data_IF_139592408853
#
_entry.id   IF_139592408853
#
_cell.length_a   1.000
_cell.length_b   1.000
_cell.length_c   1.000
_cell.angle_alpha   90.00
_cell.angle_beta   90.00
_cell.angle_gamma   90.00
#
_symmetry.space_group_name_H-M   'P 1'
#
loop_
_entity.id
_entity.type
_entity.pdbx_description
1 polymer ?
#
# COMPACT_ATOMS: atom_id res chain seq x y z
N UNK A 1 30.54 3.14 -9.51
CA UNK A 1 29.22 3.20 -9.52
C UNK A 1 28.08 2.49 -9.51
N UNK A 2 28.27 1.52 -9.46
CA UNK A 2 27.18 0.25 -9.11
C UNK A 2 26.63 -0.09 -7.74
N UNK A 3 26.95 0.93 -6.75
CA UNK A 3 26.89 0.88 -5.59
C UNK A 3 25.84 1.94 -5.44
N UNK A 4 26.12 2.64 -5.89
CA UNK A 4 25.38 3.95 -5.61
C UNK A 4 23.58 4.04 -6.36
N UNK A 5 24.53 2.93 -7.85
CA UNK A 5 22.96 2.46 -8.50
C UNK A 5 21.95 1.73 -7.51
N UNK A 6 22.39 0.88 -7.13
CA UNK A 6 21.82 -0.27 -6.33
C UNK A 6 20.89 0.58 -5.19
N UNK A 7 21.80 1.29 -4.66
CA UNK A 7 20.82 2.40 -3.35
C UNK A 7 19.58 3.30 -3.70
N UNK A 8 19.83 3.99 -5.15
CA UNK A 8 18.83 4.18 -5.64
C UNK A 8 18.12 3.83 -6.01
N UNK A 9 17.81 2.65 -6.82
CA UNK A 9 17.31 1.94 -7.02
C UNK A 9 16.01 1.33 -6.11
N UNK A 10 17.04 0.43 -5.04
CA UNK A 10 16.39 0.62 -3.93
C UNK A 10 15.75 1.69 -3.45
N UNK A 11 15.83 2.88 -2.93
CA UNK A 11 15.46 3.92 -2.41
C UNK A 11 13.72 4.07 -3.45
N UNK A 12 14.32 4.02 -4.89
CA UNK A 12 13.04 4.13 -6.21
C UNK A 12 11.52 3.19 -5.63
N UNK A 13 12.25 2.19 -5.05
CA UNK A 13 11.18 0.86 -5.11
C UNK A 13 10.18 1.48 -3.32
N UNK A 14 10.85 1.35 -2.47
CA UNK A 14 10.30 1.88 -1.15
C UNK A 14 9.69 2.92 -1.48
N UNK A 15 9.80 4.41 -2.45
CA UNK A 15 9.03 5.60 -2.17
C UNK A 15 7.73 5.07 -2.95
N UNK A 16 7.93 4.43 -4.60
CA UNK A 16 7.02 4.25 -5.22
C UNK A 16 6.09 3.07 -4.06
N UNK A 17 5.78 2.31 -3.82
CA UNK A 17 5.34 1.51 -2.66
C UNK A 17 5.05 2.67 -1.99
N UNK A 18 5.71 3.10 -1.35
CA UNK A 18 4.88 4.24 -0.33
C UNK A 18 3.47 5.26 -0.82
N UNK A 19 3.90 5.71 -2.23
CA UNK A 19 3.50 6.63 -2.83
C UNK A 19 2.04 5.85 -2.70
N UNK A 20 2.12 5.18 -3.72
CA UNK A 20 0.59 3.78 -4.13
C UNK A 20 -0.04 3.60 -2.74
N UNK A 21 0.75 2.99 -1.47
CA UNK A 21 -0.12 2.97 -0.22
C UNK A 21 -0.66 4.50 0.08
N UNK A 22 -0.14 5.46 0.27
CA UNK A 22 -0.45 6.81 0.30
C UNK A 22 -1.90 6.89 -0.58
N UNK A 23 -1.50 6.87 -1.96
CA UNK A 23 -2.25 7.41 -2.72
C UNK A 23 -3.75 6.44 -2.70
N UNK A 24 -3.38 4.99 -2.33
CA UNK A 24 -4.74 4.14 -2.63
C UNK A 24 -5.25 4.35 -1.22
N UNK A 25 -4.97 5.05 0.17
CA UNK A 25 -5.92 5.19 0.83
C UNK A 25 -6.05 6.40 0.83
N UNK A 26 -5.96 7.19 0.32
CA UNK A 26 -6.44 8.80 -0.23
C UNK A 26 -7.81 8.23 -0.45
N UNK A 27 -7.73 7.78 -1.65
CA UNK A 27 -9.01 7.02 -2.44
C UNK A 27 -9.82 6.41 -1.38
N UNK A 28 -9.56 5.71 -0.72
CA UNK A 28 -10.36 4.86 0.28
C UNK A 28 -10.55 6.06 1.44
N UNK A 29 -10.30 6.80 1.99
CA UNK A 29 -10.46 7.55 2.79
C UNK A 29 -11.27 9.04 2.61
N UNK A 30 -10.66 9.38 1.46
CA UNK A 30 -11.02 10.71 1.34
C UNK A 30 -11.80 11.29 0.23
N UNK A 31 -11.39 10.41 -1.04
CA UNK A 31 -11.70 10.68 -2.45
C UNK A 31 -13.49 9.96 -2.85
N UNK A 32 -13.09 8.80 -2.56
CA UNK A 32 -14.33 7.88 -2.81
C UNK A 32 -15.21 7.87 -2.10
N UNK A 33 -15.87 8.61 -1.68
CA UNK A 33 -16.88 9.32 -0.49
C UNK A 33 -18.18 9.30 -0.80
N UNK A 34 -19.48 8.79 0.04
CA UNK A 34 -20.83 9.35 -0.15
C UNK A 34 -20.82 11.08 0.05
N UNK A 35 -21.62 11.66 -0.46
CA UNK A 35 -21.11 13.16 0.15
C UNK A 35 -21.90 13.57 1.05
N UNK A 36 -21.14 14.63 1.88
CA UNK A 36 -21.59 14.50 3.33
C UNK A 36 -20.55 13.61 4.46
N UNK A 37 -20.23 12.36 4.03
CA UNK A 37 -19.52 11.50 5.05
C UNK A 37 -17.70 11.79 4.61
N UNK A 38 -16.88 12.33 5.87
CA UNK A 38 -15.28 11.92 5.67
C UNK A 38 -15.09 10.51 6.29
N UNK A 39 -13.55 10.12 6.23
CA UNK A 39 -13.42 9.01 6.50
C UNK A 39 -13.64 8.00 6.30
N UNK A 40 -13.19 7.07 7.20
CA UNK A 40 -13.95 5.50 7.19
C UNK A 40 -15.63 5.26 7.03
N UNK A 41 -16.66 4.86 6.62
CA UNK A 41 -17.48 4.47 6.23
C UNK A 41 -18.98 4.40 7.08
N UNK A 42 -18.02 3.55 8.72
CA UNK A 42 -18.85 3.67 9.94
C UNK A 42 -20.10 3.41 9.88
N UNK A 43 -20.64 2.90 9.12
CA UNK A 43 -22.11 2.01 9.16
C UNK A 43 -23.03 2.72 7.71
N UNK A 44 -22.51 4.03 7.06
CA UNK A 44 -23.28 4.20 6.07
C UNK A 44 -22.76 3.46 4.67
N UNK A 45 -21.86 2.31 4.63
CA UNK A 45 -21.63 1.29 3.70
C UNK A 45 -23.16 1.03 3.17
N UNK A 46 -23.90 0.77 4.00
CA UNK A 46 -25.42 0.09 3.05
C UNK A 46 -26.23 1.02 2.67
N UNK A 47 -25.69 2.37 2.78
CA UNK A 47 -26.60 3.40 1.95
C UNK A 47 -25.50 4.26 0.76
N UNK A 48 -24.31 3.24 0.04
CA UNK A 48 -23.56 3.45 -0.75
C UNK A 48 -23.89 3.29 -2.12
N UNK A 49 -24.06 3.41 -2.98
CA UNK A 49 -24.66 2.80 -4.85
C UNK A 49 -23.39 1.96 -5.05
N UNK A 50 -23.72 0.86 -5.64
CA UNK A 50 -22.93 0.27 -5.99
C UNK A 50 -21.89 -0.31 -6.75
N UNK A 51 -22.08 0.88 -7.50
CA UNK A 51 -20.32 1.38 -8.22
C UNK A 51 -19.56 2.21 -7.55
N UNK A 52 -19.84 3.43 -6.15
CA UNK A 52 -18.92 3.59 -5.32
C UNK A 52 -18.59 2.65 -4.71
N UNK A 53 -19.16 1.30 -4.29
CA UNK A 53 -18.35 0.07 -2.94
C UNK A 53 -17.67 -0.41 -4.20
N UNK A 54 -18.15 -0.66 -5.10
CA UNK A 54 -16.92 -1.36 -6.08
C UNK A 54 -15.78 -0.65 -6.40
N UNK A 55 -15.76 0.37 -6.53
CA UNK A 55 -14.50 1.29 -6.58
C UNK A 55 -13.72 1.18 -5.76
N UNK A 56 -14.33 1.99 -4.32
CA UNK A 56 -14.28 1.77 -3.35
C UNK A 56 -12.27 0.05 -3.16
N UNK A 57 -13.25 -0.62 -2.95
CA UNK A 57 -12.77 -1.91 -3.19
C UNK A 57 -11.71 -2.07 -3.71
N UNK A 58 -11.89 -1.46 -4.99
CA UNK A 58 -10.60 -2.05 -5.74
C UNK A 58 -9.42 -0.64 -5.05
N UNK A 59 -9.59 0.10 -5.04
CA UNK A 59 -8.67 0.80 -4.05
C UNK A 59 -7.95 0.11 -3.14
N UNK A 60 -8.62 -0.33 -2.13
CA UNK A 60 -8.55 -1.21 -0.99
C UNK A 60 -7.46 -2.43 -1.56
N UNK A 61 -7.84 -3.13 -2.56
CA UNK A 61 -7.02 -4.27 -3.24
C UNK A 61 -5.35 -3.96 -3.17
N UNK A 62 -5.74 -2.59 -4.01
CA UNK A 62 -4.69 -1.83 -4.72
C UNK A 62 -3.49 -1.84 -3.37
N UNK A 63 -4.07 -0.76 -2.30
CA UNK A 63 -3.57 -0.72 -0.81
C UNK A 63 -2.93 -1.83 -0.68
N UNK A 64 -3.87 -2.86 -0.45
CA UNK A 64 -3.01 -4.58 0.12
C UNK A 64 -2.47 -5.13 -0.46
N UNK A 65 -2.26 -4.90 -1.77
CA UNK A 65 -1.18 -5.09 -3.14
C UNK A 65 -0.57 -4.54 -2.59
N UNK A 66 -0.10 -2.98 -2.60
CA UNK A 66 1.31 -2.44 -2.60
C UNK A 66 1.72 -2.72 -1.12
N UNK A 67 0.98 -2.49 0.05
CA UNK A 67 1.63 -2.83 0.95
C UNK A 67 2.51 -4.14 1.45
N UNK A 68 1.89 -5.18 1.13
CA UNK A 68 2.20 -6.83 0.83
C UNK A 68 3.17 -7.07 0.06
N UNK A 69 3.36 -5.90 -0.81
CA UNK A 69 4.49 -6.32 -1.64
C UNK A 69 5.87 -5.42 -0.72
N UNK A 70 5.34 -4.02 -0.40
CA UNK A 70 6.51 -3.52 0.11
C UNK A 70 7.12 -4.36 1.55
N UNK A 71 5.64 -5.18 2.21
CA UNK A 71 6.07 -5.91 3.47
C UNK A 71 7.68 -7.10 3.18
N UNK A 72 7.49 -7.38 1.65
CA UNK A 72 8.26 -8.37 1.13
C UNK A 72 9.23 -8.56 0.96
N UNK A 73 9.34 -7.10 0.01
CA UNK A 73 10.17 -6.60 -0.22
C UNK A 73 11.36 -6.19 0.69
N UNK A 74 10.72 -5.50 2.14
CA UNK A 74 11.68 -4.91 3.29
C UNK A 74 12.41 -6.42 3.93
N UNK A 75 11.38 -7.55 3.88
CA UNK A 75 11.73 -8.55 4.59
C UNK A 75 12.64 -9.68 3.73
N UNK A 76 13.11 -9.03 2.62
CA UNK A 76 13.99 -9.41 1.52
C UNK A 76 15.42 -9.02 1.60
N UNK A 77 15.52 -7.67 1.89
CA UNK A 77 16.46 -6.29 1.77
C UNK A 77 16.98 -6.13 3.06
N UNK A 78 16.21 -5.93 3.96
CA UNK A 78 16.66 -4.90 4.85
C UNK A 78 16.82 -6.31 5.94
N UNK A 79 15.55 -7.41 6.37
CA UNK A 79 15.31 -8.21 7.40
C UNK A 79 16.50 -9.70 6.94
N UNK A 80 16.56 -9.84 5.71
CA UNK A 80 17.71 -10.72 5.77
C UNK A 80 19.05 -10.91 6.60
N UNK A 81 19.90 -9.64 6.89
CA UNK A 81 21.10 -9.95 7.89
C UNK A 81 20.53 -10.25 8.61
N UNK A 82 18.65 -9.84 9.50
CA UNK A 82 18.44 -10.53 10.75
C UNK A 82 18.35 -11.96 11.12
N UNK A 83 18.30 -12.82 10.14
CA UNK A 83 18.01 -14.13 10.01
C UNK A 83 19.10 -14.71 9.19
N UNK A 84 20.13 -15.07 9.84
CA UNK A 84 21.23 -15.73 9.55
C UNK A 84 20.93 -17.22 9.55
N UNK A 85 21.25 -17.83 8.26
CA UNK A 85 20.92 -19.05 7.79
C UNK A 85 21.36 -19.87 9.11
N UNK A 86 21.06 -20.97 9.87
CA UNK A 86 21.32 -21.85 10.95
C UNK A 86 22.20 -22.75 9.86
N UNK A 87 23.17 -23.00 10.38
CA UNK A 87 24.12 -23.68 9.79
C UNK A 87 23.81 -24.90 10.48
N UNK A 88 23.10 -26.25 9.83
CA UNK A 88 23.03 -27.47 9.75
C UNK A 88 24.11 -28.68 9.41
#
# INVERSE_FOLDING_TARGET
MKKRIYLLLHWLIILNFLVQILYSASMVFFVVRPEGVRGPLLGSAKNMAFEMMVTRRLYAIEFWIAFSGLAIYLALTEFKVLFPKKEE
#
